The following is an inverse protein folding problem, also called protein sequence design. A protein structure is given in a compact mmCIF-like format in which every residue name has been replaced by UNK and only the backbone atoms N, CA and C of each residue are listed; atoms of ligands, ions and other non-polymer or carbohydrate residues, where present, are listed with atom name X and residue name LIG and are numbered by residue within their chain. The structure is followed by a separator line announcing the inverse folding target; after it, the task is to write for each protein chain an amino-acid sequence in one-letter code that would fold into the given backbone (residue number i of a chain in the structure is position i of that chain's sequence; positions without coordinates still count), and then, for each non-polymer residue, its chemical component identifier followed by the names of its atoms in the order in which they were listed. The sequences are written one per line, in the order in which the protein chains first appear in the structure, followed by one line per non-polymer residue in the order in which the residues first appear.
data_IF_412131709062
#
_entry.id   IF_412131709062
#
_cell.length_a   1.000
_cell.length_b   1.000
_cell.length_c   1.000
_cell.angle_alpha   90.00
_cell.angle_beta   90.00
_cell.angle_gamma   90.00
#
_symmetry.space_group_name_H-M   'P 1'
#
loop_
_entity.id
_entity.type
_entity.pdbx_description
1 polymer ?
#
# COMPACT_ATOMS: atom_id res chain seq x y z
N UNK A 1 -24.13 -49.10 -59.45
CA UNK A 1 -23.47 -47.38 -59.68
C UNK A 1 -24.38 -46.54 -58.62
N UNK A 2 -23.60 -46.05 -58.08
CA UNK A 2 -21.94 -46.05 -56.64
C UNK A 2 -22.63 -44.94 -55.86
N UNK A 3 -22.79 -45.40 -54.33
CA UNK A 3 -21.45 -45.03 -53.50
C UNK A 3 -21.58 -43.67 -52.51
N UNK A 4 -21.72 -43.83 -51.43
CA UNK A 4 -21.03 -43.26 -50.72
C UNK A 4 -21.03 -41.39 -50.33
N UNK A 5 -21.50 -40.90 -49.11
CA UNK A 5 -20.39 -41.64 -47.56
C UNK A 5 -21.63 -40.86 -46.60
N UNK A 6 -20.88 -41.30 -45.22
CA UNK A 6 -21.33 -40.76 -44.05
C UNK A 6 -21.02 -39.30 -43.52
N UNK A 7 -21.96 -39.00 -42.90
CA UNK A 7 -21.30 -37.66 -42.17
C UNK A 7 -22.05 -37.65 -41.07
N UNK A 8 -21.84 -37.89 -40.19
CA UNK A 8 -22.27 -37.81 -38.28
C UNK A 8 -21.46 -36.56 -38.26
N UNK A 9 -21.85 -34.64 -38.42
CA UNK A 9 -21.45 -34.72 -37.62
C UNK A 9 -21.28 -34.20 -36.01
N UNK A 10 -20.31 -35.00 -34.99
CA UNK A 10 -20.09 -35.19 -33.35
C UNK A 10 -19.40 -33.01 -33.48
N UNK A 11 -20.60 -32.12 -32.78
CA UNK A 11 -20.46 -31.58 -32.66
C UNK A 11 -19.79 -31.16 -31.03
N UNK A 12 -18.53 -31.63 -31.34
CA UNK A 12 -17.88 -31.70 -30.19
C UNK A 12 -18.17 -30.39 -29.32
N UNK A 13 -18.74 -30.24 -28.04
CA UNK A 13 -18.53 -28.66 -27.32
C UNK A 13 -17.50 -28.63 -26.89
N UNK A 14 -16.18 -27.98 -27.22
CA UNK A 14 -15.33 -27.66 -26.65
C UNK A 14 -15.47 -26.95 -25.33
N UNK A 15 -14.73 -27.83 -23.98
CA UNK A 15 -15.09 -27.25 -22.74
C UNK A 15 -14.13 -26.21 -22.52
N UNK A 16 -14.41 -24.41 -23.40
CA UNK A 16 -12.83 -24.17 -22.71
C UNK A 16 -13.01 -23.71 -21.32
N UNK A 17 -12.56 -24.53 -20.84
CA UNK A 17 -11.71 -24.22 -19.30
C UNK A 17 -10.91 -22.98 -18.92
N UNK A 18 -12.29 -21.58 -18.41
CA UNK A 18 -11.28 -20.48 -18.47
C UNK A 18 -10.95 -20.74 -17.05
N UNK A 19 -9.10 -20.25 -17.32
CA UNK A 19 -8.40 -20.12 -16.18
C UNK A 19 -8.83 -19.01 -15.26
N UNK A 20 -9.52 -18.99 -14.87
CA UNK A 20 -9.60 -18.46 -13.21
C UNK A 20 -8.23 -17.43 -12.93
N UNK A 21 -8.48 -16.57 -13.12
CA UNK A 21 -7.03 -15.66 -12.33
C UNK A 21 -7.39 -16.02 -11.06
N UNK A 22 -6.72 -16.44 -9.65
CA UNK A 22 -6.77 -17.22 -8.97
C UNK A 22 -7.05 -15.94 -8.37
N UNK A 23 -8.19 -15.32 -7.59
CA UNK A 23 -8.26 -14.35 -6.56
C UNK A 23 -7.25 -14.62 -5.40
N UNK A 24 -6.36 -13.73 -5.08
CA UNK A 24 -5.57 -13.97 -3.87
C UNK A 24 -6.61 -14.02 -2.62
N UNK A 25 -6.11 -14.68 -1.61
CA UNK A 25 -6.73 -15.73 -0.65
C UNK A 25 -6.97 -14.27 0.09
N UNK A 26 -7.81 -14.80 1.07
CA UNK A 26 -8.30 -13.37 2.03
C UNK A 26 -7.22 -13.93 3.27
N UNK A 27 -6.74 -14.63 3.53
CA UNK A 27 -5.75 -15.20 4.36
C UNK A 27 -4.41 -14.80 4.03
N UNK A 28 -3.55 -14.39 2.49
CA UNK A 28 -2.71 -14.18 2.45
C UNK A 28 -2.92 -12.59 2.28
N UNK A 29 -3.80 -11.74 2.40
CA UNK A 29 -4.12 -10.18 2.59
C UNK A 29 -3.81 -10.48 3.80
N UNK A 30 -4.63 -10.86 4.57
CA UNK A 30 -4.26 -10.54 6.05
C UNK A 30 -2.81 -11.06 6.68
N UNK A 31 -2.19 -12.32 6.27
CA UNK A 31 -0.60 -12.45 6.29
C UNK A 31 0.48 -11.31 5.85
N UNK A 32 -0.65 -10.60 4.60
CA UNK A 32 0.85 -9.09 4.01
C UNK A 32 0.15 -7.91 4.46
N UNK A 33 -0.93 -7.53 5.44
CA UNK A 33 -1.18 -6.35 5.86
C UNK A 33 -0.42 -6.23 7.26
N UNK A 34 -0.22 -7.30 7.85
CA UNK A 34 -0.07 -7.37 9.09
C UNK A 34 1.21 -7.74 9.61
N UNK A 35 2.37 -8.07 8.11
CA UNK A 35 3.97 -7.90 7.92
C UNK A 35 4.25 -6.45 8.13
N UNK A 36 3.75 -5.50 7.91
CA UNK A 36 3.75 -4.03 7.51
C UNK A 36 4.16 -3.42 9.05
N UNK A 37 3.35 -3.79 10.27
CA UNK A 37 4.01 -3.54 11.79
C UNK A 37 4.43 -4.29 12.51
N UNK A 38 5.22 -3.77 13.89
CA UNK A 38 5.61 -4.78 14.83
C UNK A 38 4.55 -5.41 15.26
N UNK A 39 4.87 -7.20 15.83
CA UNK A 39 4.23 -7.52 16.15
C UNK A 39 2.98 -7.73 17.78
N UNK A 40 3.57 -6.53 18.12
CA UNK A 40 2.66 -5.83 19.73
C UNK A 40 1.92 -5.38 18.88
N UNK A 41 2.00 -4.43 17.54
CA UNK A 41 0.55 -3.84 16.90
C UNK A 41 -0.06 -4.31 16.14
N UNK A 42 0.53 -5.55 15.06
CA UNK A 42 0.03 -6.26 14.20
C UNK A 42 -1.30 -7.18 15.29
N UNK A 43 -1.07 -7.76 16.01
CA UNK A 43 -1.80 -8.81 16.51
C UNK A 43 -2.95 -8.24 16.92
N UNK A 44 -3.48 -6.72 17.24
CA UNK A 44 -4.54 -6.36 17.74
C UNK A 44 -5.00 -5.75 16.69
N UNK A 45 -4.31 -4.95 15.59
CA UNK A 45 -4.72 -4.65 14.53
C UNK A 45 -6.04 -5.07 13.48
N UNK A 46 -7.00 -3.52 13.23
CA UNK A 46 -7.89 -4.06 12.42
C UNK A 46 -7.24 -4.24 11.12
N UNK A 47 -7.76 -5.03 9.93
CA UNK A 47 -6.95 -5.65 8.46
C UNK A 47 -8.16 -4.88 7.85
N UNK A 48 -8.13 -3.79 6.88
CA UNK A 48 -8.93 -3.75 5.59
C UNK A 48 -8.55 -3.95 4.14
N UNK A 49 -8.80 -4.69 3.19
CA UNK A 49 -8.50 -4.51 1.84
C UNK A 49 -9.10 -3.46 1.31
N UNK A 50 -8.83 -2.71 0.58
CA UNK A 50 -8.94 -1.58 -0.49
C UNK A 50 -8.75 -2.16 -1.95
N UNK A 51 -9.87 -2.27 -2.98
CA UNK A 51 -10.22 -2.92 -4.33
C UNK A 51 -9.78 -1.60 -4.72
N UNK A 52 -9.58 -1.80 -6.18
CA UNK A 52 -9.08 -1.18 -7.13
C UNK A 52 -10.22 0.28 -7.30
N UNK A 53 -11.24 0.08 -7.12
CA UNK A 53 -11.92 1.02 -6.80
C UNK A 53 -12.31 2.13 -5.73
N UNK A 54 -11.73 1.67 -4.61
CA UNK A 54 -11.39 2.39 -3.36
C UNK A 54 -12.31 1.93 -2.47
N UNK A 55 -12.76 1.08 -3.13
CA UNK A 55 -13.55 -0.09 -1.69
C UNK A 55 -13.29 -0.58 -0.38
N UNK A 56 -13.71 -0.01 0.81
CA UNK A 56 -13.13 -0.96 1.87
C UNK A 56 -14.20 -2.11 1.98
N UNK A 57 -13.04 -3.16 2.68
CA UNK A 57 -13.62 -3.99 2.94
C UNK A 57 -12.85 -4.34 4.09
N UNK A 58 -13.56 -4.80 5.12
CA UNK A 58 -13.12 -5.13 6.64
C UNK A 58 -12.67 -7.09 6.34
N UNK A 59 -11.39 -7.02 6.64
CA UNK A 59 -11.01 -8.57 6.70
C UNK A 59 -10.98 -9.39 7.96
N UNK A 60 -10.77 -8.42 9.09
CA UNK A 60 -10.71 -8.88 10.71
C UNK A 60 -11.05 -7.19 11.28
N UNK A 61 -11.59 -7.67 12.41
CA UNK A 61 -11.43 -6.53 13.30
C UNK A 61 -10.25 -6.18 14.50
N UNK A 62 -10.43 -5.09 14.90
CA UNK A 62 -8.94 -4.69 15.45
C UNK A 62 -9.44 -3.55 16.70
N UNK A 63 -8.72 -3.60 17.79
CA UNK A 63 -8.82 -2.92 19.32
C UNK A 63 -7.53 -2.31 19.50
N UNK A 64 -6.77 -1.77 19.05
CA UNK A 64 -6.02 -0.99 19.25
C UNK A 64 -5.19 0.02 18.35
N UNK A 65 -6.56 0.54 17.66
CA UNK A 65 -6.46 1.82 16.93
C UNK A 65 -5.70 1.87 15.59
N UNK A 66 -5.05 0.70 15.58
CA UNK A 66 -4.51 0.85 14.28
C UNK A 66 -5.37 0.10 13.13
N UNK A 67 -5.13 0.22 11.60
CA UNK A 67 -5.80 -0.46 10.36
C UNK A 67 -4.43 -0.73 9.76
N UNK A 68 -4.39 -1.70 9.48
CA UNK A 68 -3.55 -2.62 8.11
C UNK A 68 -4.24 -2.65 7.09
N UNK A 69 -3.50 -2.39 5.81
CA UNK A 69 -3.76 -2.58 4.70
C UNK A 69 -2.65 -3.27 3.92
N UNK A 70 -3.04 -4.08 2.88
CA UNK A 70 -2.31 -5.50 2.32
C UNK A 70 -1.82 -4.98 1.03
N UNK A 71 -2.27 -3.51 0.30
CA UNK A 71 -1.84 -3.09 -0.61
C UNK A 71 -2.25 -3.95 -2.10
N UNK A 72 -1.39 -3.52 -3.05
CA UNK A 72 -1.53 -4.54 -4.32
C UNK A 72 -0.25 -4.78 -4.67
N UNK A 73 0.10 -6.47 -5.09
CA UNK A 73 0.91 -7.07 -5.61
C UNK A 73 1.28 -6.13 -7.03
N UNK A 74 2.61 -5.78 -6.99
CA UNK A 74 3.37 -5.32 -8.36
C UNK A 74 2.49 -3.83 -8.34
N UNK A 75 1.97 -3.00 -7.97
CA UNK A 75 1.94 -1.80 -8.12
C UNK A 75 2.68 -1.04 -6.85
N UNK A 76 4.07 0.52 -7.66
CA UNK A 76 4.69 1.22 -7.39
C UNK A 76 3.63 2.53 -6.22
N UNK A 77 4.29 2.08 -5.05
CA UNK A 77 3.37 2.98 -3.99
C UNK A 77 2.16 2.22 -3.08
N UNK A 78 2.05 1.49 -3.42
CA UNK A 78 0.49 0.75 -2.92
C UNK A 78 0.92 -0.41 -2.18
N UNK A 79 1.87 -0.50 -1.07
CA UNK A 79 2.60 -1.58 -0.35
C UNK A 79 1.56 -1.71 0.92
N UNK A 80 2.13 -2.90 1.63
CA UNK A 80 1.19 -3.30 2.72
C UNK A 80 1.98 -1.86 3.73
N UNK A 81 1.20 -1.06 4.73
CA UNK A 81 1.36 -0.48 5.80
C UNK A 81 0.24 -1.04 6.82
N UNK A 82 0.49 -0.15 8.04
CA UNK A 82 -0.13 -0.40 9.08
C UNK A 82 -0.24 1.16 9.51
N UNK A 83 -1.57 1.63 10.26
CA UNK A 83 -1.95 3.25 10.24
C UNK A 83 -2.57 3.62 11.21
N UNK A 84 -2.25 4.33 12.35
CA UNK A 84 -3.31 4.94 13.19
C UNK A 84 -4.32 5.99 13.20
N UNK A 85 -4.84 6.40 13.46
CA UNK A 85 -6.65 7.33 12.96
C UNK A 85 -6.28 8.52 12.31
N UNK A 86 -5.30 9.50 12.90
CA UNK A 86 -4.46 10.45 12.51
C UNK A 86 -4.06 10.41 10.79
N UNK A 87 -2.92 9.38 10.92
CA UNK A 87 -2.49 8.83 9.45
C UNK A 87 -3.17 8.29 8.16
N UNK A 88 -4.34 7.38 8.93
CA UNK A 88 -5.19 7.02 7.77
C UNK A 88 -6.11 8.44 7.32
N UNK A 89 -6.33 9.41 8.37
CA UNK A 89 -7.01 10.64 7.93
C UNK A 89 -5.89 11.42 6.69
N UNK A 90 -4.72 11.63 6.86
CA UNK A 90 -3.52 12.24 5.85
C UNK A 90 -3.73 11.27 4.56
N UNK A 91 -3.49 9.53 4.37
CA UNK A 91 -3.32 8.94 3.52
C UNK A 91 -4.77 9.26 2.57
N UNK A 92 -5.89 9.24 3.57
CA UNK A 92 -7.30 9.67 2.87
C UNK A 92 -7.44 11.06 2.17
N UNK A 93 -6.76 11.85 2.83
CA UNK A 93 -6.60 13.38 2.62
C UNK A 93 -5.63 12.93 0.69
N UNK A 94 -4.54 12.51 1.11
CA UNK A 94 -3.86 12.62 -0.40
C UNK A 94 -4.54 11.94 -1.35
N UNK A 95 -5.61 10.95 -0.83
CA UNK A 95 -5.92 9.93 -2.21
C UNK A 95 -7.54 10.62 -2.68
N UNK A 96 -7.89 12.07 -2.13
CA UNK A 96 -8.57 12.44 -2.08
C UNK A 96 -8.09 13.70 -2.92
N UNK A 97 -7.09 14.17 -3.08
CA UNK A 97 -6.53 15.15 -3.45
C UNK A 97 -6.80 16.30 -2.71
N UNK A 98 -6.47 16.54 -2.11
CA UNK A 98 -6.36 17.34 -0.90
C UNK A 98 -5.28 18.78 -0.87
N UNK A 99 -5.37 19.50 -0.66
CA UNK A 99 -4.10 20.83 -0.56
C UNK A 99 -3.21 20.71 0.32
N UNK A 100 -3.84 19.86 1.31
CA UNK A 100 -2.86 19.75 2.88
C UNK A 100 -3.66 18.72 3.52
N UNK A 101 -2.86 17.58 4.14
CA UNK A 101 -3.53 16.99 5.48
C UNK A 101 -4.25 17.80 6.36
N UNK A 102 -5.39 16.83 7.33
CA UNK A 102 -6.30 17.93 7.64
C UNK A 102 -6.49 16.90 9.37
N UNK A 103 -5.17 16.44 9.88
CA UNK A 103 -5.37 15.26 10.88
C UNK A 103 -4.84 16.72 11.78
N UNK A 104 -5.25 16.57 12.86
CA UNK A 104 -4.92 17.63 14.23
C UNK A 104 -3.84 17.46 15.29
N UNK A 105 -3.52 16.17 14.76
CA UNK A 105 -2.36 15.53 15.58
C UNK A 105 -1.48 14.57 15.12
N UNK A 106 -0.28 14.68 15.43
CA UNK A 106 0.76 13.42 14.80
C UNK A 106 0.48 12.17 14.53
N UNK A 107 0.58 11.73 13.76
CA UNK A 107 0.25 9.82 13.41
C UNK A 107 1.57 9.01 12.97
N UNK A 108 1.28 7.88 13.03
CA UNK A 108 2.51 6.88 12.80
C UNK A 108 2.19 6.20 11.80
N UNK A 109 2.89 5.39 11.20
CA UNK A 109 2.13 4.43 9.63
C UNK A 109 3.61 3.71 9.81
N UNK A 110 3.05 2.61 9.57
CA UNK A 110 4.72 1.50 9.62
C UNK A 110 4.45 0.99 8.47
N UNK A 111 5.81 0.66 7.87
CA UNK A 111 5.61 -0.11 6.78
C UNK A 111 7.52 -0.68 6.80
N UNK A 112 7.10 -2.13 7.45
CA UNK A 112 8.26 -2.99 7.62
C UNK A 112 8.89 -3.71 6.76
N UNK A 113 8.21 -3.83 5.44
CA UNK A 113 8.93 -4.79 5.11
C UNK A 113 9.58 -3.76 3.87
N UNK A 114 9.29 -2.64 3.82
CA UNK A 114 10.08 -1.37 2.87
C UNK A 114 8.68 -1.47 1.73
N UNK A 115 9.56 -1.10 0.74
CA UNK A 115 8.25 -0.21 -0.25
C UNK A 115 8.71 0.19 -1.55
N UNK A 116 7.75 0.88 -2.46
CA UNK A 116 8.12 1.31 -3.52
C UNK A 116 7.75 2.97 -3.77
N UNK A 117 8.00 3.67 -4.18
CA UNK A 117 7.47 5.03 -4.77
C UNK A 117 8.12 5.34 -5.85
N UNK A 118 7.67 6.41 -6.62
CA UNK A 118 7.86 7.15 -7.79
C UNK A 118 8.57 8.37 -7.13
N UNK A 119 9.07 9.17 -6.51
CA UNK A 119 9.20 10.16 -6.27
C UNK A 119 9.59 10.25 -4.50
N UNK A 120 10.71 10.65 -4.14
CA UNK A 120 10.75 11.50 -2.50
C UNK A 120 10.56 12.60 -2.45
N UNK A 121 10.19 13.26 -3.42
CA UNK A 121 10.30 14.64 -3.85
C UNK A 121 9.52 15.15 -4.03
N UNK A 122 8.45 14.71 -4.77
CA UNK A 122 6.75 15.04 -5.65
C UNK A 122 6.01 14.07 -4.84
N UNK A 123 5.24 14.51 -4.02
CA UNK A 123 3.98 13.17 -3.86
C UNK A 123 2.89 13.55 -4.65
N UNK A 124 2.93 14.07 -6.02
CA UNK A 124 2.27 13.84 -7.03
C UNK A 124 2.31 12.59 -8.30
N UNK A 125 3.88 12.30 -8.18
CA UNK A 125 4.68 11.36 -9.10
C UNK A 125 3.76 10.26 -9.01
N UNK A 126 3.47 9.70 -10.70
CA UNK A 126 2.85 8.73 -11.02
C UNK A 126 3.79 7.88 -12.27
N UNK A 127 5.05 8.36 -12.29
CA UNK A 127 5.03 7.61 -13.25
C UNK A 127 7.06 7.98 -13.24
N UNK A 128 8.01 7.07 -13.97
CA UNK A 128 9.06 7.11 -13.90
C UNK A 128 9.93 5.95 -13.37
N UNK A 129 10.98 6.09 -12.90
CA UNK A 129 12.28 5.10 -11.97
C UNK A 129 11.57 4.87 -10.84
N UNK A 130 11.09 4.00 -10.54
CA UNK A 130 10.51 3.40 -8.99
C UNK A 130 11.62 3.73 -7.74
N UNK A 131 11.91 3.97 -7.05
CA UNK A 131 12.93 4.25 -6.02
C UNK A 131 12.71 2.95 -4.92
N UNK A 132 13.30 2.88 -4.51
CA UNK A 132 13.59 1.56 -3.54
C UNK A 132 13.29 2.03 -2.06
N UNK A 133 12.36 1.63 -0.95
CA UNK A 133 12.40 2.19 0.20
C UNK A 133 12.91 0.93 1.07
N UNK A 134 13.84 1.07 2.12
CA UNK A 134 13.98 -0.15 3.35
C UNK A 134 12.53 0.24 3.95
N UNK A 135 12.78 -1.33 4.48
CA UNK A 135 11.99 -1.11 6.01
C UNK A 135 12.27 0.27 6.97
N UNK A 136 10.39 0.49 7.07
CA UNK A 136 10.53 2.25 7.82
C UNK A 136 9.39 2.38 8.56
N UNK A 137 9.29 3.32 9.17
CA UNK A 137 7.95 3.94 9.85
C UNK A 137 8.08 5.66 9.93
N UNK A 138 6.81 5.99 10.00
CA UNK A 138 6.51 7.62 9.47
C UNK A 138 6.13 8.19 10.59
N UNK A 139 6.34 9.63 10.82
CA UNK A 139 5.30 10.16 11.64
C UNK A 139 4.58 11.15 10.28
N UNK A 140 3.27 11.22 10.39
CA UNK A 140 2.49 12.15 10.03
C UNK A 140 2.16 13.07 9.99
N UNK A 141 3.41 13.89 10.67
CA UNK A 141 3.21 15.47 10.78
C UNK A 141 3.76 16.66 9.73
N UNK A 142 3.49 17.47 9.87
CA UNK A 142 4.42 18.73 8.56
C UNK A 142 5.92 18.78 9.42
N UNK A 143 6.76 18.67 8.62
CA UNK A 143 7.89 18.55 9.23
C UNK A 143 8.78 19.63 7.98
N UNK A 144 9.40 20.65 8.82
CA UNK A 144 9.86 21.75 7.85
C UNK A 144 11.86 21.20 8.04
N UNK A 145 12.39 21.25 7.00
CA UNK A 145 14.13 20.93 7.48
C UNK A 145 14.45 22.35 7.71
N UNK A 146 14.26 23.39 7.82
CA UNK A 146 14.55 24.49 8.23
C UNK A 146 14.31 25.09 9.73
N UNK A 147 13.64 24.53 10.15
CA UNK A 147 13.00 24.50 11.45
C UNK A 147 13.62 22.93 12.80
N UNK A 148 13.49 21.90 11.64
CA UNK A 148 14.45 20.69 12.55
C UNK A 148 15.91 20.22 12.51
N UNK A 149 16.42 20.87 10.96
CA UNK A 149 17.62 20.38 10.76
C UNK A 149 17.70 19.02 10.34
N UNK A 150 17.05 18.47 10.08
CA UNK A 150 16.69 17.19 9.05
C UNK A 150 16.82 17.51 7.90
N UNK A 151 17.75 15.98 7.10
CA UNK A 151 18.03 15.65 6.17
C UNK A 151 16.76 15.75 5.18
N UNK A 152 16.82 16.20 3.54
CA UNK A 152 15.84 15.87 2.80
C UNK A 152 16.02 14.97 1.90
N UNK A 153 17.29 14.19 1.61
CA UNK A 153 17.74 13.43 0.91
C UNK A 153 17.05 11.69 1.53
N UNK A 154 17.00 10.84 0.58
CA UNK A 154 16.78 9.43 1.24
C UNK A 154 17.90 8.81 1.70
N UNK A 155 17.68 8.15 2.30
CA UNK A 155 18.85 7.22 3.24
C UNK A 155 18.38 6.09 3.43
N UNK A 156 19.53 5.26 3.56
CA UNK A 156 19.28 3.45 3.67
C UNK A 156 19.13 3.40 5.15
N UNK A 157 19.53 4.23 6.53
CA UNK A 157 19.27 3.75 7.67
C UNK A 157 18.99 5.73 7.99
N UNK A 158 18.37 5.31 9.61
CA UNK A 158 18.13 7.09 10.12
C UNK A 158 17.03 7.70 9.61
N UNK A 159 16.96 8.63 9.71
CA UNK A 159 16.05 9.86 9.54
C UNK A 159 15.70 10.91 8.72
N UNK A 160 14.65 11.06 7.72
CA UNK A 160 15.05 12.37 6.56
C UNK A 160 13.69 12.70 6.52
N UNK A 161 13.49 13.77 5.81
CA UNK A 161 12.08 14.50 5.51
C UNK A 161 11.69 13.95 4.15
N UNK A 162 10.74 13.02 3.58
CA UNK A 162 9.84 12.79 2.20
C UNK A 162 9.45 14.45 2.19
N UNK A 163 9.35 14.55 0.75
CA UNK A 163 8.54 15.70 -0.10
C UNK A 163 8.80 16.93 1.06
N UNK A 164 9.97 17.26 1.17
CA UNK A 164 10.14 18.31 1.66
C UNK A 164 9.60 19.82 0.92
N UNK A 165 9.42 20.95 1.78
CA UNK A 165 9.13 21.74 1.07
C UNK A 165 7.81 22.01 0.62
N UNK A 166 6.55 20.83 0.48
CA UNK A 166 5.31 20.68 0.15
C UNK A 166 4.84 20.63 1.64
N UNK A 167 3.37 20.31 1.38
CA UNK A 167 2.56 20.63 2.06
C UNK A 167 2.11 19.07 3.16
N UNK A 168 2.85 17.85 2.47
CA UNK A 168 3.16 16.93 2.02
C UNK A 168 4.01 16.07 3.39
N UNK A 169 4.94 17.16 3.43
CA UNK A 169 6.09 16.96 4.27
C UNK A 169 5.99 15.72 5.34
N UNK A 170 6.80 14.87 5.52
CA UNK A 170 6.69 14.05 6.66
C UNK A 170 7.88 13.11 7.25
N UNK A 171 7.72 12.95 8.11
CA UNK A 171 9.25 12.17 8.76
C UNK A 171 9.13 10.75 8.18
N UNK A 172 10.43 10.54 7.54
CA UNK A 172 10.68 9.22 7.94
C UNK A 172 11.73 8.46 8.42
N UNK A 173 11.66 7.13 8.93
CA UNK A 173 12.61 6.95 10.19
C UNK A 173 12.96 5.55 9.61
N UNK A 174 13.91 5.32 8.93
CA UNK A 174 14.68 3.88 8.16
C UNK A 174 15.33 3.25 9.10
N UNK A 175 14.76 1.66 9.46
CA UNK A 175 15.41 0.81 10.55
C UNK A 175 16.23 0.31 9.56
N UNK A 176 17.51 -0.79 10.45
CA UNK A 176 17.90 -2.01 9.98
C UNK A 176 17.12 -2.81 10.33
N UNK A 177 17.26 -3.44 8.81
CA UNK A 177 16.41 -5.09 9.30
C UNK A 177 16.73 -6.06 9.86
#
# INVERSE_FOLDING_TARGET
MERCWLGFLFAGILLQGSLAHASETMQAKIKRALSAAPPNVAKAAKVVDMDGQGKMTVLREGTNGFTCLPGHLGVVGDVAMCADAPSMQWVSDWMSHKSKPTNTEPGVIYMLTGGTDWSATDPNATSGTPIKEPPHWMIMWPFDPATTGLPTTPKQTGTWIMYAGTPWAHLMINQRP
#
